data_IF_955420363239
#
_entry.id   IF_955420363239
#
_cell.length_a   1.000
_cell.length_b   1.000
_cell.length_c   1.000
_cell.angle_alpha   90.00
_cell.angle_beta   90.00
_cell.angle_gamma   90.00
#
_symmetry.space_group_name_H-M   'P 1'
#
loop_
_entity.id
_entity.type
_entity.pdbx_description
1 polymer ?
#
# COMPACT_ATOMS: atom_id res chain seq x y z
N UNK A 1 1.75 -18.75 -5.44
CA UNK A 1 0.67 -18.20 -6.22
C UNK A 1 0.56 -17.15 -6.73
N UNK A 2 1.25 -16.09 -6.28
CA UNK A 2 1.71 -14.77 -6.93
C UNK A 2 3.01 -13.73 -6.97
N UNK A 3 3.80 -14.44 -7.72
CA UNK A 3 5.13 -14.13 -7.42
C UNK A 3 5.19 -13.89 -9.19
N UNK A 4 6.20 -13.30 -9.85
CA UNK A 4 6.49 -12.50 -11.05
C UNK A 4 7.52 -13.82 -11.50
N UNK A 5 7.09 -14.35 -13.20
CA UNK A 5 7.57 -15.04 -13.53
C UNK A 5 9.01 -14.73 -14.67
N UNK A 6 8.77 -13.25 -14.51
CA UNK A 6 9.98 -12.96 -15.70
C UNK A 6 10.93 -11.79 -14.65
N UNK A 7 12.30 -11.99 -14.97
CA UNK A 7 13.26 -11.51 -14.11
C UNK A 7 13.29 -9.58 -14.06
N UNK A 8 12.33 -8.96 -15.03
CA UNK A 8 11.78 -7.50 -15.03
C UNK A 8 10.45 -7.65 -14.16
N UNK A 9 9.71 -8.56 -13.97
CA UNK A 9 8.73 -8.45 -13.21
C UNK A 9 9.15 -8.58 -11.65
N UNK A 10 10.34 -9.67 -11.67
CA UNK A 10 10.98 -9.75 -9.93
C UNK A 10 11.55 -8.09 -9.41
N UNK A 11 11.82 -7.73 -10.69
CA UNK A 11 12.52 -6.38 -9.84
C UNK A 11 11.64 -5.31 -9.86
N UNK A 12 10.23 -5.24 -10.04
CA UNK A 12 9.09 -4.40 -9.72
C UNK A 12 8.91 -5.09 -8.55
N UNK A 13 8.64 -6.27 -8.55
CA UNK A 13 8.18 -6.46 -7.39
C UNK A 13 9.10 -6.10 -6.40
N UNK A 14 10.19 -6.19 -6.27
CA UNK A 14 10.98 -5.99 -5.43
C UNK A 14 11.20 -4.11 -5.22
N UNK A 15 10.87 -3.58 -6.23
CA UNK A 15 10.72 -2.20 -6.15
C UNK A 15 9.52 -1.89 -5.49
N UNK A 16 8.26 -2.32 -5.74
CA UNK A 16 7.23 -2.54 -4.89
C UNK A 16 7.20 -2.65 -3.21
N UNK A 17 8.33 -3.96 -2.71
CA UNK A 17 8.12 -3.92 -1.66
C UNK A 17 8.58 -2.31 -0.72
N UNK A 18 9.71 -1.52 -1.58
CA UNK A 18 10.88 -0.80 -1.19
C UNK A 18 9.96 0.05 -1.07
N UNK A 19 9.21 0.33 -1.70
CA UNK A 19 8.10 1.95 -1.95
C UNK A 19 7.27 2.14 -0.18
N UNK A 20 7.20 0.96 0.09
CA UNK A 20 6.46 1.19 1.80
C UNK A 20 6.52 2.19 2.18
N UNK A 21 7.76 2.63 2.35
CA UNK A 21 8.36 4.15 3.31
C UNK A 21 7.92 5.39 2.08
N UNK A 22 7.55 5.06 0.86
CA UNK A 22 7.16 6.13 0.25
C UNK A 22 5.49 6.79 0.24
N UNK A 23 4.62 6.39 0.62
CA UNK A 23 3.19 5.99 0.85
C UNK A 23 2.70 7.61 0.79
N UNK A 24 2.13 7.97 0.23
CA UNK A 24 1.26 9.25 0.03
C UNK A 24 0.05 9.17 1.01
N UNK A 25 -0.27 9.71 2.21
CA UNK A 25 -1.28 9.86 3.08
C UNK A 25 -2.21 10.68 3.22
N UNK A 26 -3.27 10.99 3.55
CA UNK A 26 -4.46 11.86 4.25
C UNK A 26 -4.54 11.80 5.43
N UNK A 27 -4.79 12.60 6.65
CA UNK A 27 -5.48 12.28 7.72
C UNK A 27 -6.64 13.88 7.78
N UNK A 28 -7.37 13.28 8.63
CA UNK A 28 -9.04 13.75 8.44
C UNK A 28 -9.77 13.49 9.77
N UNK A 29 -10.52 13.76 10.19
CA UNK A 29 -11.70 13.36 10.81
C UNK A 29 -12.28 12.59 10.90
N UNK A 30 -12.21 11.94 9.81
CA UNK A 30 -12.93 10.28 10.07
C UNK A 30 -11.23 9.29 9.65
N UNK A 31 -10.21 9.29 10.26
CA UNK A 31 -9.38 8.80 10.40
C UNK A 31 -8.29 8.78 8.54
N UNK A 32 -7.33 8.31 8.88
CA UNK A 32 -5.69 8.18 7.93
C UNK A 32 -6.21 7.22 6.54
N UNK A 33 -6.53 7.69 5.71
CA UNK A 33 -6.39 6.87 3.99
C UNK A 33 -5.72 7.57 3.16
N UNK A 34 -4.93 6.21 2.68
CA UNK A 34 -3.40 6.33 1.95
C UNK A 34 -4.19 6.74 0.39
N UNK A 35 -3.42 7.62 -0.08
CA UNK A 35 -3.76 8.27 -1.25
C UNK A 35 -2.82 7.18 -2.55
N UNK A 36 -1.42 6.95 -2.49
CA UNK A 36 -0.28 6.01 -2.82
C UNK A 36 0.46 6.37 -2.81
N UNK A 37 1.52 5.36 -3.49
CA UNK A 37 2.71 6.11 -3.48
C UNK A 37 3.15 7.34 -4.20
N UNK A 38 4.41 8.17 -3.90
CA UNK A 38 5.09 9.12 -4.60
C UNK A 38 5.75 8.36 -5.69
N UNK A 39 4.79 8.28 -6.88
CA UNK A 39 5.52 8.11 -7.98
C UNK A 39 6.88 8.51 -8.58
N UNK A 40 7.52 10.03 -8.09
CA UNK A 40 8.51 10.64 -8.39
C UNK A 40 9.62 9.54 -7.41
N UNK A 41 9.53 9.80 -6.15
CA UNK A 41 10.51 8.33 -5.53
C UNK A 41 10.32 7.38 -6.36
N UNK A 42 9.05 6.51 -6.58
CA UNK A 42 9.35 5.50 -7.38
C UNK A 42 10.20 5.08 -8.07
N UNK A 43 9.82 6.19 -9.27
CA UNK A 43 10.75 6.44 -10.76
C UNK A 43 12.20 6.79 -10.44
N UNK A 44 12.61 7.50 -9.67
CA UNK A 44 13.85 8.04 -9.53
C UNK A 44 14.61 6.68 -8.68
N UNK A 45 13.97 5.72 -7.63
CA UNK A 45 14.16 4.60 -6.92
C UNK A 45 14.18 3.41 -8.00
N UNK A 46 13.86 3.11 -9.19
CA UNK A 46 13.70 2.32 -10.02
C UNK A 46 14.99 2.71 -11.17
N UNK A 47 15.34 3.96 -11.20
CA UNK A 47 16.77 4.37 -11.76
C UNK A 47 17.90 3.86 -11.46
N UNK A 48 17.50 4.17 -9.89
CA UNK A 48 18.97 3.89 -8.73
C UNK A 48 19.25 2.69 -8.48
N UNK A 49 18.11 1.63 -8.52
CA UNK A 49 18.41 -0.01 -8.74
C UNK A 49 18.70 -0.47 -10.49
N UNK A 50 19.15 0.68 -11.02
CA UNK A 50 19.21 0.05 -12.70
C UNK A 50 17.88 -0.33 -13.30
N UNK A 51 16.23 0.06 -13.15
CA UNK A 51 15.57 -1.13 -13.54
C UNK A 51 15.13 0.23 -14.58
N UNK A 52 14.55 -0.46 -16.05
CA UNK A 52 14.03 0.47 -17.01
C UNK A 52 12.72 1.12 -15.93
N UNK A 53 12.58 2.26 -16.25
CA UNK A 53 11.79 3.27 -15.51
C UNK A 53 10.73 2.96 -16.11
N UNK A 54 10.66 3.03 -17.68
CA UNK A 54 9.36 2.51 -18.21
C UNK A 54 8.89 0.91 -17.90
N UNK A 55 9.16 0.46 -17.43
CA UNK A 55 9.07 -0.93 -16.70
C UNK A 55 8.00 -0.38 -15.54
N UNK A 56 8.83 0.17 -14.86
CA UNK A 56 8.03 0.69 -13.58
C UNK A 56 6.63 1.44 -13.64
N UNK A 57 7.29 2.41 -14.72
CA UNK A 57 5.80 3.40 -15.06
C UNK A 57 4.59 2.84 -15.51
N UNK A 58 4.57 1.23 -16.34
CA UNK A 58 4.03 0.31 -16.49
C UNK A 58 3.08 -0.71 -15.83
N UNK A 59 3.87 -0.83 -14.74
CA UNK A 59 3.76 -1.57 -13.93
C UNK A 59 3.42 -1.69 -12.48
N UNK A 60 3.71 0.03 -11.83
CA UNK A 60 3.56 0.02 -10.56
C UNK A 60 1.93 0.51 -10.49
N UNK A 61 1.47 1.48 -11.63
CA UNK A 61 -0.06 1.73 -11.51
C UNK A 61 -0.93 1.06 -10.60
N UNK A 62 -1.12 -0.55 -11.54
CA UNK A 62 -2.22 -1.56 -11.25
C UNK A 62 -1.35 -1.99 -9.44
N UNK A 63 -0.10 -2.11 -9.83
CA UNK A 63 0.05 -2.58 -8.34
C UNK A 63 -0.52 -1.70 -7.07
N UNK A 64 -0.32 -0.17 -7.33
CA UNK A 64 -0.84 0.91 -6.61
C UNK A 64 -2.26 0.44 -5.93
N UNK A 65 -2.66 0.50 -7.14
CA UNK A 65 -4.33 0.52 -6.73
C UNK A 65 -4.50 -0.77 -6.32
N UNK A 66 -4.20 -1.89 -6.15
CA UNK A 66 -4.61 -2.81 -5.44
C UNK A 66 -3.62 -2.61 -3.34
N UNK A 67 -2.70 -2.29 -3.94
CA UNK A 67 -2.22 -1.80 -2.61
C UNK A 67 -2.69 -0.78 -1.82
N UNK A 68 -3.40 0.46 -2.59
CA UNK A 68 -4.12 1.87 -2.03
C UNK A 68 -5.51 0.61 -1.33
N UNK A 69 -5.96 0.13 -2.66
CA UNK A 69 -7.54 -0.28 -2.12
C UNK A 69 -7.40 -1.51 -0.39
N UNK A 70 -6.34 -1.95 -0.43
CA UNK A 70 -5.77 -3.30 0.61
C UNK A 70 -5.63 -2.83 1.95
N UNK A 71 -4.62 -1.46 2.10
CA UNK A 71 -4.70 -0.26 3.27
C UNK A 71 -5.90 0.43 3.98
N UNK A 72 -6.30 0.73 2.69
CA UNK A 72 -7.59 1.57 3.07
C UNK A 72 -8.76 0.58 3.55
N UNK A 73 -8.62 -0.74 3.43
CA UNK A 73 -9.99 -1.64 3.41
C UNK A 73 -9.15 -2.09 5.13
N UNK A 74 -7.98 -2.20 5.17
CA UNK A 74 -7.24 -2.28 7.10
C UNK A 74 -7.62 -1.33 7.74
N UNK A 75 -7.72 -0.22 7.49
CA UNK A 75 -7.60 1.26 7.63
C UNK A 75 -8.90 1.26 8.62
N UNK A 76 -10.29 1.08 7.63
CA UNK A 76 -11.35 0.99 8.27
C UNK A 76 -11.90 -0.18 8.39
N UNK A 77 -11.22 -1.28 8.40
CA UNK A 77 -11.81 -2.60 9.13
C UNK A 77 -10.98 -2.47 10.96
N UNK A 78 -9.94 -2.05 10.97
CA UNK A 78 -8.67 -1.81 11.99
C UNK A 78 -9.46 -0.62 13.08
N UNK A 79 -10.56 0.85 12.37
CA UNK A 79 -11.64 1.59 12.73
C UNK A 79 -12.82 1.08 13.85
N UNK A 80 -12.85 -0.24 13.52
CA UNK A 80 -14.28 -0.59 13.84
C UNK A 80 -14.28 -1.19 14.86
N UNK A 81 -13.20 -1.62 15.83
CA UNK A 81 -12.42 -2.13 17.18
C UNK A 81 -12.86 -0.84 18.29
N UNK A 82 -13.94 -0.80 17.98
CA UNK A 82 -13.92 0.61 19.28
C UNK A 82 -14.89 0.01 20.19
N UNK A 83 -15.02 0.91 21.26
CA UNK A 83 -15.06 0.40 22.90
C UNK A 83 -16.43 0.01 23.10
N UNK A 84 -17.46 -0.30 21.79
CA UNK A 84 -18.80 -1.00 22.46
C UNK A 84 -18.57 -2.24 22.19
N UNK A 85 -17.78 -2.80 21.79
CA UNK A 85 -17.75 -4.61 22.04
C UNK A 85 -16.64 -4.72 23.56
N UNK A 86 -16.49 -3.64 24.35
CA UNK A 86 -16.15 -4.31 25.42
C UNK A 86 -17.02 -4.28 26.76
N UNK A 87 -17.60 -2.51 26.20
CA UNK A 87 -19.38 -2.45 27.20
C UNK A 87 -20.46 -3.56 26.79
N UNK A 88 -20.55 -4.35 25.50
CA UNK A 88 -21.33 -5.38 25.88
C UNK A 88 -21.12 -7.19 26.48
N UNK A 89 -19.60 -6.90 26.67
CA UNK A 89 -19.18 -8.02 27.47
C UNK A 89 -19.31 -7.82 29.12
N UNK A 90 -19.41 -6.63 29.27
CA UNK A 90 -19.51 -6.32 31.15
C UNK A 90 -21.09 -6.54 31.02
N UNK A 91 -21.93 -6.19 30.43
CA UNK A 91 -23.07 -6.11 30.66
C UNK A 91 -23.84 -7.79 30.52
N UNK A 92 -22.66 -9.00 30.42
CA UNK A 92 -23.41 -10.07 30.48
C UNK A 92 -22.95 -11.28 31.60
N UNK A 93 -22.25 -10.04 32.47
CA UNK A 93 -21.88 -10.72 33.67
C UNK A 93 -22.88 -10.21 34.89
#
# INVERSE_FOLDING_TARGET
MNHPETPEGWQVWDLAQRLTGQLRVTAGMGGTMVLGWDMTAALAMARALGLDPLIAAECLPEIEAVMVRKLNEQMASGDRSGPEDQMRSVRSR
#
